data_IF_965591497674
#
_entry.id   IF_965591497674
#
_cell.length_a   1.000
_cell.length_b   1.000
_cell.length_c   1.000
_cell.angle_alpha   90.00
_cell.angle_beta   90.00
_cell.angle_gamma   90.00
#
_symmetry.space_group_name_H-M   'P 1'
#
loop_
_entity.id
_entity.type
_entity.pdbx_description
1 polymer ?
#
# COMPACT_ATOMS: atom_id res chain seq x y z
N UNK A 1 0.97 3.69 -7.97
CA UNK A 1 0.66 2.27 -7.00
C UNK A 1 2.16 1.32 -6.93
N UNK A 2 3.14 1.82 -5.69
CA UNK A 2 4.23 1.52 -5.68
C UNK A 2 4.51 1.74 -3.88
N UNK A 3 3.77 1.37 -2.73
CA UNK A 3 3.91 1.69 -1.77
C UNK A 3 3.33 0.56 -0.55
N UNK A 4 2.63 -0.50 -0.85
CA UNK A 4 1.86 -1.30 -0.38
C UNK A 4 2.86 -2.90 -0.20
N UNK A 5 3.89 -3.29 -0.59
CA UNK A 5 4.62 -4.15 -0.11
C UNK A 5 6.43 -4.13 0.57
N UNK A 6 6.30 -3.59 1.55
CA UNK A 6 7.83 -3.81 2.29
C UNK A 6 7.94 -3.72 3.42
N UNK A 7 6.59 -4.35 4.42
CA UNK A 7 6.60 -4.55 5.34
C UNK A 7 7.13 -6.52 5.77
N UNK A 8 7.49 -7.26 5.41
CA UNK A 8 6.91 -9.12 5.59
C UNK A 8 8.51 -9.74 5.69
N UNK A 9 9.53 -9.00 5.37
CA UNK A 9 10.56 -9.88 4.17
C UNK A 9 12.05 -9.64 5.35
N UNK A 10 12.80 -10.24 5.72
CA UNK A 10 14.26 -10.49 5.63
C UNK A 10 14.96 -9.49 4.54
N UNK A 11 15.79 -8.03 5.28
CA UNK A 11 16.34 -7.42 4.36
C UNK A 11 17.05 -8.03 2.72
N UNK A 12 17.57 -8.98 2.72
CA UNK A 12 17.33 -9.70 1.69
C UNK A 12 16.48 -9.90 0.55
N UNK A 13 15.10 -10.90 1.00
CA UNK A 13 14.14 -10.67 0.25
C UNK A 13 13.47 -9.50 -0.35
N UNK A 14 13.37 -8.32 0.20
CA UNK A 14 13.04 -7.16 0.52
C UNK A 14 13.67 -6.31 -0.96
N UNK A 15 14.77 -6.25 -1.23
CA UNK A 15 15.82 -6.44 -2.16
C UNK A 15 15.40 -7.03 -3.34
N UNK A 16 15.03 -8.20 -3.59
CA UNK A 16 14.85 -8.95 -4.79
C UNK A 16 12.93 -8.82 -4.77
N UNK A 17 12.22 -8.42 -4.20
CA UNK A 17 10.82 -7.95 -4.20
C UNK A 17 10.64 -6.50 -5.06
N UNK A 18 11.76 -5.71 -4.84
CA UNK A 18 11.53 -4.51 -5.34
C UNK A 18 11.64 -4.60 -6.88
N UNK A 19 12.82 -5.43 -6.93
CA UNK A 19 13.39 -5.51 -8.60
C UNK A 19 11.78 -5.92 -9.58
N UNK A 20 11.51 -7.12 -9.24
CA UNK A 20 10.36 -7.73 -9.79
C UNK A 20 9.22 -6.94 -9.83
N UNK A 21 8.80 -5.90 -8.99
CA UNK A 21 7.65 -5.77 -9.08
C UNK A 21 7.90 -3.57 -9.68
N UNK A 22 9.64 -3.65 -10.46
CA UNK A 22 9.54 -2.49 -11.32
C UNK A 22 10.04 -2.92 -12.67
N UNK A 23 9.85 -2.03 -14.11
CA UNK A 23 9.96 -2.12 -14.83
C UNK A 23 11.29 -3.24 -15.31
N UNK A 24 11.32 -3.69 -16.11
CA UNK A 24 12.10 -4.55 -16.82
C UNK A 24 12.99 -4.19 -17.13
N UNK A 25 15.04 -4.39 -17.06
CA UNK A 25 16.00 -3.60 -16.95
C UNK A 25 16.46 -3.76 -18.10
N UNK A 26 15.90 -4.45 -19.05
CA UNK A 26 16.45 -4.88 -20.36
C UNK A 26 15.42 -4.14 -21.15
N UNK A 27 14.26 -4.21 -21.32
CA UNK A 27 13.36 -3.37 -21.78
C UNK A 27 12.60 -1.99 -21.58
N UNK A 28 12.58 -1.80 -20.38
CA UNK A 28 12.12 -0.57 -19.42
C UNK A 28 10.71 -0.40 -19.78
N UNK A 29 10.16 -1.63 -19.65
CA UNK A 29 8.72 -2.21 -19.60
C UNK A 29 8.19 -2.55 -18.37
N UNK A 30 6.79 -2.57 -17.97
CA UNK A 30 6.25 -3.13 -16.81
C UNK A 30 6.43 -4.75 -17.36
N UNK A 31 6.61 -5.96 -16.50
CA UNK A 31 6.79 -7.10 -16.79
C UNK A 31 6.00 -7.69 -15.57
N UNK A 32 4.77 -8.55 -15.94
CA UNK A 32 3.97 -9.37 -14.96
C UNK A 32 4.94 -10.39 -14.61
N UNK A 33 5.46 -11.47 -15.78
CA UNK A 33 6.05 -12.60 -15.39
C UNK A 33 7.35 -12.76 -14.05
N UNK A 34 8.13 -11.35 -14.45
CA UNK A 34 8.55 -11.43 -13.18
C UNK A 34 8.45 -11.29 -11.71
N UNK A 35 7.15 -10.90 -11.35
CA UNK A 35 6.32 -10.64 -9.92
C UNK A 35 5.97 -12.39 -10.08
N UNK A 36 5.38 -12.78 -11.10
CA UNK A 36 4.74 -13.92 -10.89
C UNK A 36 5.33 -15.53 -10.55
N UNK A 37 6.64 -15.23 -11.29
CA UNK A 37 7.98 -16.46 -11.08
C UNK A 37 8.56 -16.22 -9.87
N UNK A 38 8.06 -14.92 -9.27
CA UNK A 38 8.84 -14.45 -7.84
C UNK A 38 8.03 -15.65 -7.09
N UNK A 39 6.69 -15.20 -6.65
CA UNK A 39 6.24 -15.30 -5.04
C UNK A 39 5.79 -17.05 -5.18
N UNK A 40 6.08 -17.57 -6.15
CA UNK A 40 6.22 -19.02 -5.34
C UNK A 40 7.22 -19.44 -4.17
N UNK A 41 8.75 -18.70 -4.63
CA UNK A 41 9.84 -18.50 -3.78
C UNK A 41 9.66 -18.13 -2.47
N UNK A 42 8.36 -17.33 -2.54
CA UNK A 42 8.07 -16.61 -1.58
C UNK A 42 6.58 -16.43 -0.43
N UNK A 43 6.39 -18.05 0.32
CA UNK A 43 5.19 -18.24 0.08
C UNK A 43 4.70 -17.15 1.78
N UNK A 44 5.56 -16.76 2.18
CA UNK A 44 5.41 -15.49 3.07
C UNK A 44 4.82 -14.41 2.86
N UNK A 45 4.75 -14.24 1.53
CA UNK A 45 4.14 -13.20 0.58
C UNK A 45 2.55 -13.17 0.10
N UNK A 46 2.34 -14.40 0.31
CA UNK A 46 0.51 -14.60 -0.13
C UNK A 46 -0.15 -13.69 0.64
N UNK A 47 -0.05 -13.78 1.89
CA UNK A 47 -1.15 -12.41 2.82
C UNK A 47 -0.84 -11.43 2.27
N UNK A 48 0.09 -10.83 1.85
CA UNK A 48 -0.15 -9.16 0.79
C UNK A 48 -0.21 -9.32 -0.13
N UNK A 49 -0.14 -10.27 -0.73
CA UNK A 49 -0.54 -11.00 -2.59
C UNK A 49 -2.38 -10.73 -2.47
N UNK A 50 -2.73 -11.73 -0.81
CA UNK A 50 -3.80 -12.00 -1.70
C UNK A 50 -4.80 -10.36 -1.26
N UNK A 51 -4.22 -9.17 -0.36
CA UNK A 51 -4.61 -8.02 -0.07
C UNK A 51 -4.49 -7.43 -1.35
N UNK A 52 -3.52 -7.13 -2.04
CA UNK A 52 -2.69 -6.33 -3.18
C UNK A 52 -3.74 -6.95 -4.25
N UNK A 53 -4.40 -7.82 -4.65
CA UNK A 53 -5.01 -8.28 -5.55
C UNK A 53 -6.54 -8.57 -5.19
N UNK A 54 -7.14 -7.63 -4.01
CA UNK A 54 -8.03 -7.56 -3.77
C UNK A 54 -8.70 -6.11 -4.32
N UNK A 55 -9.91 -5.73 -4.13
CA UNK A 55 -10.38 -4.37 -4.09
C UNK A 55 -9.86 -3.62 -3.36
N UNK A 56 -9.09 -4.21 -2.08
CA UNK A 56 -7.85 -3.26 -1.29
C UNK A 56 -6.80 -2.73 -1.88
N UNK A 57 -6.55 -3.27 -2.92
CA UNK A 57 -5.23 -2.78 -3.68
C UNK A 57 -5.25 -1.64 -4.50
N UNK A 58 -6.45 -1.17 -4.84
CA UNK A 58 -7.31 0.04 -5.30
C UNK A 58 -7.65 1.08 -4.69
N UNK A 59 -7.18 2.22 -3.56
CA UNK A 59 -8.11 2.58 -2.73
C UNK A 59 -8.57 3.86 -3.26
N UNK A 60 -9.90 4.40 -2.99
CA UNK A 60 -10.11 5.51 -3.83
C UNK A 60 -9.94 6.46 -3.05
N UNK A 61 -8.61 7.22 -3.63
CA UNK A 61 -8.39 8.59 -2.91
C UNK A 61 -7.28 8.39 -1.93
N UNK A 62 -6.33 8.99 -0.60
CA UNK A 62 -5.86 9.04 0.52
C UNK A 62 -7.18 8.59 1.50
N UNK A 63 -8.00 9.49 1.55
CA UNK A 63 -9.07 10.02 2.73
C UNK A 63 -9.56 8.56 3.29
N UNK A 64 -9.77 7.79 1.93
CA UNK A 64 -10.70 6.67 2.31
C UNK A 64 -9.85 5.30 2.46
N UNK A 65 -8.51 5.34 3.20
CA UNK A 65 -7.63 4.30 3.45
C UNK A 65 -7.15 4.50 4.81
N UNK A 66 -7.15 2.99 5.20
CA UNK A 66 -6.80 2.53 6.81
C UNK A 66 -5.38 2.94 6.99
N UNK A 67 -4.62 3.37 7.62
CA UNK A 67 -3.19 3.33 8.11
C UNK A 67 -2.97 2.05 8.96
N UNK A 68 -1.92 0.82 8.77
CA UNK A 68 -1.55 0.25 9.86
C UNK A 68 -0.15 0.23 10.00
N UNK A 69 0.39 0.24 11.36
CA UNK A 69 1.84 0.46 11.26
C UNK A 69 2.67 -0.87 10.93
N UNK A 70 1.97 -2.10 10.75
CA UNK A 70 2.14 -3.29 9.95
C UNK A 70 2.87 -4.08 11.12
N UNK A 71 4.19 -3.29 11.66
CA UNK A 71 5.12 -3.68 12.80
C UNK A 71 4.18 -4.39 14.18
N UNK A 72 5.00 -5.22 14.93
CA UNK A 72 4.97 -5.16 16.36
C UNK A 72 5.96 -4.10 17.10
N UNK A 73 5.32 -3.08 17.64
CA UNK A 73 6.35 -1.76 18.07
C UNK A 73 6.24 -2.16 19.44
N UNK A 74 7.16 -1.54 20.33
CA UNK A 74 7.54 -1.57 21.86
C UNK A 74 7.37 -0.21 22.07
N UNK A 75 6.51 -0.39 23.37
CA UNK A 75 6.14 1.88 23.61
C UNK A 75 6.77 1.33 25.20
N UNK A 76 7.94 1.59 25.65
CA UNK A 76 8.59 1.68 27.38
C UNK A 76 8.09 2.80 28.13
N UNK A 77 8.09 2.64 29.16
CA UNK A 77 7.32 3.51 30.30
C UNK A 77 8.47 4.07 30.63
N UNK A 78 9.25 5.33 31.81
CA UNK A 78 9.64 6.13 32.02
C UNK A 78 10.82 5.15 33.06
N UNK A 79 10.16 4.05 33.73
CA UNK A 79 10.62 2.94 34.49
C UNK A 79 11.18 1.65 34.22
N UNK A 80 11.41 1.86 32.32
CA UNK A 80 11.86 0.82 31.65
C UNK A 80 11.07 -0.66 31.55
N UNK A 81 9.92 -0.47 32.14
CA UNK A 81 9.33 -1.28 31.67
C UNK A 81 8.48 -1.35 30.19
N UNK A 82 7.92 -2.45 29.61
CA UNK A 82 7.37 -2.17 27.97
C UNK A 82 5.90 -3.14 27.93
N UNK A 83 5.45 -2.75 27.13
CA UNK A 83 4.20 -3.48 26.34
C UNK A 83 4.58 -3.59 24.88
N UNK A 84 4.03 -4.29 23.81
CA UNK A 84 3.87 -4.14 22.82
C UNK A 84 2.83 -3.53 22.06
N UNK A 85 2.59 -2.91 21.18
CA UNK A 85 1.51 -2.59 20.56
C UNK A 85 1.43 -2.47 18.54
N UNK A 86 0.06 -2.76 18.56
CA UNK A 86 -0.10 -2.40 17.26
C UNK A 86 -0.89 -1.29 16.36
N UNK A 87 -0.62 -0.04 15.92
CA UNK A 87 -1.37 1.12 15.45
C UNK A 87 -2.27 0.86 14.24
N UNK A 88 -3.32 0.97 14.37
CA UNK A 88 -4.48 1.36 13.58
C UNK A 88 -4.91 2.56 13.40
N UNK A 89 -4.70 2.91 12.45
CA UNK A 89 -5.42 4.21 11.74
C UNK A 89 -6.19 4.26 11.17
N UNK A 90 -7.85 4.32 11.63
CA UNK A 90 -9.06 3.78 11.21
C UNK A 90 -9.20 5.23 10.54
N UNK A 91 -9.68 5.43 9.33
CA UNK A 91 -10.69 6.70 8.48
C UNK A 91 -12.24 6.51 9.05
N UNK A 92 -12.25 8.35 9.04
CA UNK A 92 -13.93 8.55 9.80
C UNK A 92 -14.16 8.52 8.37
N UNK A 93 -14.26 8.40 7.36
CA UNK A 93 -14.59 9.06 5.78
C UNK A 93 -15.11 7.83 4.99
N UNK A 94 -15.05 6.42 5.84
CA UNK A 94 -15.55 4.94 5.37
C UNK A 94 -14.49 4.48 4.08
N UNK A 95 -14.31 3.13 4.69
CA UNK A 95 -13.31 2.96 3.62
C UNK A 95 -13.66 2.35 2.20
N UNK A 96 -13.04 2.79 1.16
CA UNK A 96 -13.67 2.80 -0.56
C UNK A 96 -12.58 2.63 -1.56
N UNK A 97 -13.07 1.75 -2.23
CA UNK A 97 -12.20 1.28 -3.32
C UNK A 97 -12.78 1.47 -4.49
N UNK A 98 -11.86 1.62 -5.43
CA UNK A 98 -11.88 1.64 -7.05
C UNK A 98 -12.22 0.51 -7.92
N UNK A 99 -13.06 0.34 -8.60
CA UNK A 99 -13.60 -0.73 -9.78
C UNK A 99 -12.39 -1.00 -10.62
N UNK A 100 -11.64 -1.82 -11.12
CA UNK A 100 -10.45 -1.89 -11.98
C UNK A 100 -10.68 -0.86 -12.98
N UNK A 101 -12.16 -0.91 -13.92
CA UNK A 101 -12.51 0.27 -15.17
C UNK A 101 -12.56 1.30 -14.48
N UNK A 102 -12.98 1.87 -13.33
CA UNK A 102 -13.00 3.44 -13.02
C UNK A 102 -11.50 3.60 -12.63
N UNK A 103 -10.41 3.46 -12.16
CA UNK A 103 -9.10 2.75 -11.70
C UNK A 103 -8.47 3.30 -13.29
N UNK A 104 -8.53 2.34 -14.52
CA UNK A 104 -7.59 2.49 -15.77
C UNK A 104 -8.38 3.07 -16.31
N UNK A 105 -9.71 4.19 -16.15
CA UNK A 105 -10.07 5.51 -16.47
C UNK A 105 -9.39 6.50 -16.04
N UNK A 106 -9.43 6.74 -14.64
CA UNK A 106 -8.27 7.78 -13.84
C UNK A 106 -7.15 7.53 -14.10
N UNK A 107 -6.28 6.66 -14.20
CA UNK A 107 -4.92 6.33 -14.73
C UNK A 107 -4.98 7.02 -15.61
N UNK A 108 -5.80 7.37 -16.94
CA UNK A 108 -5.59 7.77 -18.19
C UNK A 108 -6.13 9.32 -17.65
N UNK A 109 -6.90 9.76 -17.26
CA UNK A 109 -7.82 11.32 -17.47
C UNK A 109 -7.05 11.92 -16.03
N UNK A 110 -6.63 11.11 -15.14
CA UNK A 110 -6.54 12.14 -13.83
C UNK A 110 -5.52 11.33 -13.27
N UNK A 111 -3.97 11.25 -13.61
CA UNK A 111 -2.95 10.16 -13.17
C UNK A 111 -2.85 10.74 -11.49
N UNK A 112 -3.32 12.02 -11.13
CA UNK A 112 -2.88 12.55 -9.77
C UNK A 112 -4.24 12.54 -8.99
N UNK A 113 -5.51 11.73 -9.51
CA UNK A 113 -6.43 12.32 -8.89
C UNK A 113 -6.50 12.16 -7.12
N UNK A 114 -5.76 11.15 -6.49
CA UNK A 114 -5.51 10.34 -5.30
C UNK A 114 -4.78 12.14 -4.37
N UNK A 115 -3.95 12.58 -5.32
CA UNK A 115 -3.33 13.80 -4.38
C UNK A 115 -4.40 15.01 -4.48
N UNK A 116 -5.03 15.20 -6.06
CA UNK A 116 -5.81 16.19 -5.77
C UNK A 116 -7.21 15.95 -4.80
N UNK A 117 -7.70 14.91 -4.86
CA UNK A 117 -8.67 14.75 -3.74
C UNK A 117 -8.33 15.33 -2.44
N UNK A 118 -7.66 14.89 -1.85
CA UNK A 118 -7.12 15.00 -0.64
C UNK A 118 -6.40 16.99 -0.54
N UNK A 119 -5.94 17.39 -1.61
CA UNK A 119 -5.79 18.65 -1.61
C UNK A 119 -7.46 20.05 -1.49
N UNK A 120 -8.13 19.33 -2.53
CA UNK A 120 -9.18 19.90 -2.96
C UNK A 120 -10.18 19.77 -1.84
N UNK A 121 -10.04 18.50 -0.96
CA UNK A 121 -10.92 18.21 0.65
C UNK A 121 -10.51 19.37 1.35
N UNK A 122 -9.28 19.53 1.70
CA UNK A 122 -8.27 20.29 2.80
C UNK A 122 -8.89 21.94 2.20
N UNK A 123 -9.07 22.01 0.89
CA UNK A 123 -8.92 23.11 0.82
C UNK A 123 -10.27 24.06 0.59
N UNK A 124 -11.53 23.30 0.91
CA UNK A 124 -12.93 23.85 1.73
C UNK A 124 -13.27 22.89 2.58
N UNK A 125 -11.90 22.91 3.48
CA UNK A 125 -12.32 22.66 5.22
C UNK A 125 -12.76 21.20 5.73
N UNK A 126 -12.83 20.32 4.95
CA UNK A 126 -12.96 18.69 4.80
C UNK A 126 -11.66 18.28 5.01
N UNK A 127 -11.54 18.21 6.51
CA UNK A 127 -10.28 17.43 6.87
C UNK A 127 -10.81 16.11 7.55
N UNK A 128 -9.95 15.17 6.56
CA UNK A 128 -10.10 13.85 7.00
C UNK A 128 -9.37 13.52 8.33
N UNK A 129 -9.96 12.70 9.37
CA UNK A 129 -10.07 11.95 10.43
C UNK A 129 -9.52 10.60 10.56
#
# INVERSE_FOLDING_TARGET
MLVILVALFSSSILKKTLFTQKVNPQVNLLDSDGLWDFLPFVPESIHQTIILFSNHGIPDGYRHLNGYSSHTLKIADEKGNFKYVKWHFKTDQSTNNLKTDKAAQLAGSDSDYATRDLFEAIRRDDHSS
#
